data_IF_475004328605
#
_entry.id   IF_475004328605
#
_cell.length_a   1.000
_cell.length_b   1.000
_cell.length_c   1.000
_cell.angle_alpha   90.00
_cell.angle_beta   90.00
_cell.angle_gamma   90.00
#
_symmetry.space_group_name_H-M   'P 1'
#
loop_
_entity.id
_entity.type
_entity.pdbx_description
1 polymer ?
#
# COMPACT_ATOMS: atom_id res chain seq x y z
N UNK A 1 -34.11 37.48 25.84
CA UNK A 1 -34.22 36.14 24.49
C UNK A 1 -33.02 36.17 24.44
N UNK A 2 -32.07 35.41 24.54
CA UNK A 2 -30.88 34.22 23.82
C UNK A 2 -31.51 33.82 22.78
N UNK A 3 -30.09 34.95 21.69
CA UNK A 3 -30.21 33.89 20.44
C UNK A 3 -28.23 34.01 20.29
N UNK A 4 -28.19 32.38 20.41
CA UNK A 4 -26.85 31.90 20.47
C UNK A 4 -26.49 31.57 18.70
N UNK A 5 -25.74 32.53 18.11
CA UNK A 5 -25.25 32.53 16.68
C UNK A 5 -24.67 30.86 17.17
N UNK A 6 -25.07 29.79 16.38
CA UNK A 6 -24.34 28.59 16.16
C UNK A 6 -23.53 28.49 14.57
N UNK A 7 -21.93 28.95 15.03
CA UNK A 7 -21.07 28.62 13.78
C UNK A 7 -21.10 27.00 13.65
N UNK A 8 -21.36 26.91 12.40
CA UNK A 8 -21.29 25.56 11.99
C UNK A 8 -20.00 25.21 11.60
N UNK A 9 -19.19 24.76 12.33
CA UNK A 9 -17.77 24.08 11.92
C UNK A 9 -17.78 23.17 10.91
N UNK A 10 -17.49 23.82 9.96
CA UNK A 10 -17.03 22.51 8.48
C UNK A 10 -16.16 21.93 8.27
N UNK A 11 -15.46 20.96 9.52
CA UNK A 11 -15.13 19.75 9.97
C UNK A 11 -14.93 18.43 8.82
N UNK A 12 -15.54 19.07 7.47
CA UNK A 12 -15.84 17.27 6.54
C UNK A 12 -14.35 16.76 6.98
N UNK A 13 -13.81 15.89 7.45
CA UNK A 13 -13.32 14.84 7.29
C UNK A 13 -13.54 14.01 6.12
N UNK A 14 -13.11 14.25 5.04
CA UNK A 14 -13.60 13.28 3.94
C UNK A 14 -13.19 11.36 4.42
N UNK A 15 -13.91 10.91 4.28
CA UNK A 15 -13.76 9.16 4.81
C UNK A 15 -12.27 8.81 3.90
N UNK A 16 -11.46 8.48 4.69
CA UNK A 16 -9.89 7.95 4.01
C UNK A 16 -10.70 7.00 3.22
N UNK A 17 -10.11 7.09 2.01
CA UNK A 17 -9.96 6.21 0.49
C UNK A 17 -9.23 5.12 1.34
N UNK A 18 -10.00 3.86 1.38
CA UNK A 18 -9.39 2.79 1.73
C UNK A 18 -7.71 2.00 0.39
N UNK A 19 -6.92 2.14 1.24
CA UNK A 19 -5.88 1.89 0.45
C UNK A 19 -5.77 0.51 -0.71
N UNK A 20 -5.30 0.11 -1.67
CA UNK A 20 -5.03 -0.39 -2.90
C UNK A 20 -5.01 -1.89 -1.89
N UNK A 21 -5.84 -3.09 -3.01
CA UNK A 21 -6.12 -4.31 -2.56
C UNK A 21 -4.55 -5.13 -3.18
N UNK A 22 -3.62 -5.71 -2.36
CA UNK A 22 -2.23 -6.40 -3.11
C UNK A 22 -2.88 -7.71 -3.45
N UNK A 23 -2.34 -8.15 -4.78
CA UNK A 23 -2.18 -9.27 -5.72
C UNK A 23 -0.71 -10.16 -5.17
N UNK A 24 0.00 -9.37 -5.03
CA UNK A 24 1.13 -10.27 -4.69
C UNK A 24 2.82 -9.40 -4.04
N UNK A 25 3.24 -9.69 -3.24
CA UNK A 25 3.19 -11.24 -2.54
C UNK A 25 1.79 -11.40 -1.77
N UNK A 26 1.30 -12.75 -2.04
CA UNK A 26 0.26 -12.66 -1.33
C UNK A 26 0.15 -12.36 0.07
N UNK A 27 -0.95 -11.86 0.41
CA UNK A 27 -1.42 -11.44 1.84
C UNK A 27 -2.19 -12.53 2.67
N UNK A 28 -1.40 -13.06 3.60
CA UNK A 28 -1.55 -14.20 4.36
C UNK A 28 -1.84 -13.38 5.72
N UNK A 29 -3.11 -14.02 6.40
CA UNK A 29 -3.52 -13.59 8.11
C UNK A 29 -3.66 -14.80 8.85
N UNK A 30 -3.23 -14.90 10.29
CA UNK A 30 -3.67 -16.20 10.87
C UNK A 30 -5.18 -15.75 11.73
N UNK A 31 -5.86 -16.38 11.41
CA UNK A 31 -7.37 -16.30 11.83
C UNK A 31 -7.36 -15.33 13.52
N UNK A 32 -6.67 -14.94 14.24
CA UNK A 32 -6.22 -14.65 15.40
C UNK A 32 -5.31 -13.28 15.49
N UNK A 33 -4.76 -12.66 14.17
CA UNK A 33 -3.75 -12.10 13.87
C UNK A 33 -4.22 -10.89 13.61
N UNK A 34 -4.08 -9.84 14.14
CA UNK A 34 -4.45 -8.31 13.62
C UNK A 34 -3.34 -8.09 12.16
N UNK A 35 -2.24 -9.04 12.25
CA UNK A 35 -1.32 -8.92 10.94
C UNK A 35 -1.07 -9.63 10.37
N UNK A 36 -0.51 -9.48 8.95
CA UNK A 36 -0.25 -10.72 7.83
C UNK A 36 0.91 -11.45 8.56
N UNK A 37 1.30 -12.45 8.00
CA UNK A 37 2.59 -13.49 8.01
C UNK A 37 3.50 -12.64 6.95
N UNK A 38 4.68 -12.90 7.71
CA UNK A 38 6.03 -12.85 6.44
C UNK A 38 6.20 -14.10 5.22
N UNK A 39 5.41 -13.46 3.77
CA UNK A 39 5.46 -14.67 2.49
C UNK A 39 7.02 -14.51 2.39
N UNK A 40 7.38 -15.72 1.95
CA UNK A 40 8.94 -15.82 1.05
C UNK A 40 8.15 -15.39 -0.75
N UNK A 41 9.15 -14.80 -0.98
CA UNK A 41 9.29 -14.36 -2.55
C UNK A 41 10.17 -15.42 -2.82
N UNK A 42 10.11 -15.40 -4.49
CA UNK A 42 10.86 -16.59 -5.18
C UNK A 42 12.49 -15.45 -5.74
N UNK A 43 12.63 -14.43 -5.39
CA UNK A 43 13.72 -13.86 -5.82
C UNK A 43 14.16 -12.89 -4.86
N UNK A 44 15.65 -12.03 -4.60
CA UNK A 44 16.16 -11.21 -4.19
C UNK A 44 15.54 -9.60 -4.76
N UNK A 45 15.11 -10.22 -6.30
CA UNK A 45 14.48 -8.84 -6.68
C UNK A 45 12.78 -9.27 -7.34
N UNK A 46 12.17 -8.87 -6.09
CA UNK A 46 10.55 -9.82 -6.41
C UNK A 46 10.12 -8.76 -7.16
N UNK A 47 9.03 -8.92 -7.93
CA UNK A 47 7.77 -8.47 -8.42
C UNK A 47 6.55 -7.98 -7.19
N UNK A 48 5.99 -6.84 -7.26
CA UNK A 48 4.89 -6.78 -6.79
C UNK A 48 3.96 -5.88 -7.45
N UNK A 49 2.60 -6.87 -7.37
CA UNK A 49 1.31 -6.66 -7.77
C UNK A 49 0.04 -6.04 -7.32
N UNK A 50 -0.35 -5.30 -7.52
CA UNK A 50 -1.43 -4.90 -6.48
C UNK A 50 -3.20 -4.19 -7.55
N UNK A 51 -3.74 -4.49 -7.47
CA UNK A 51 -5.23 -3.93 -7.82
C UNK A 51 -5.48 -2.61 -8.28
N UNK A 52 -6.01 -1.87 -9.28
CA UNK A 52 -6.01 -0.74 -10.00
C UNK A 52 -7.27 -0.33 -9.03
N UNK A 53 -6.49 1.42 -8.64
CA UNK A 53 -7.20 2.19 -8.27
C UNK A 53 -8.82 2.42 -8.36
N UNK A 54 -10.25 1.44 -7.83
CA UNK A 54 -11.62 1.75 -8.03
C UNK A 54 -12.01 2.65 -7.84
N UNK A 55 -12.35 3.30 -8.93
CA UNK A 55 -13.55 4.65 -9.65
C UNK A 55 -14.16 5.12 -8.75
N UNK A 56 -15.30 3.89 -8.84
CA UNK A 56 -16.45 4.06 -8.23
C UNK A 56 -15.80 4.31 -5.97
N UNK A 57 -14.99 3.82 -5.62
CA UNK A 57 -15.09 4.12 -4.44
C UNK A 57 -14.24 5.48 -3.82
N UNK A 58 -13.56 6.03 -4.77
CA UNK A 58 -12.90 7.49 -4.52
C UNK A 58 -13.80 8.47 -5.29
N UNK A 59 -14.86 8.67 -6.28
CA UNK A 59 -15.83 9.28 -6.48
C UNK A 59 -16.89 8.61 -6.50
N UNK A 60 -17.43 8.41 -5.47
CA UNK A 60 -19.02 7.70 -4.85
C UNK A 60 -19.90 9.31 -5.51
N UNK A 61 -20.81 8.91 -6.50
CA UNK A 61 -21.33 10.12 -6.92
C UNK A 61 -23.09 9.84 -7.18
N UNK A 62 -24.16 10.60 -6.55
CA UNK A 62 -24.92 10.82 -7.03
C UNK A 62 -25.46 11.08 -8.57
N UNK A 63 -26.90 10.71 -8.72
CA UNK A 63 -26.96 10.08 -10.48
C UNK A 63 -27.05 11.55 -11.39
N UNK A 64 -26.28 12.79 -11.01
CA UNK A 64 -26.76 13.72 -12.07
C UNK A 64 -24.82 14.60 -12.09
N UNK A 65 -23.96 14.03 -11.50
CA UNK A 65 -22.56 14.39 -11.96
C UNK A 65 -21.91 13.30 -12.26
N UNK A 66 -20.41 13.54 -12.87
CA UNK A 66 -19.41 12.75 -13.12
C UNK A 66 -18.44 13.31 -12.33
N UNK A 67 -18.07 12.68 -11.52
CA UNK A 67 -16.62 12.90 -11.17
C UNK A 67 -15.49 12.38 -12.16
N UNK A 68 -14.79 13.70 -12.61
CA UNK A 68 -13.81 12.82 -13.51
C UNK A 68 -12.25 12.58 -13.05
N UNK A 69 -11.83 11.71 -12.92
CA UNK A 69 -10.58 10.71 -12.14
C UNK A 69 -9.39 10.92 -13.34
N UNK A 70 -8.20 11.54 -13.09
CA UNK A 70 -7.30 11.86 -14.08
C UNK A 70 -5.96 11.48 -13.11
N UNK A 71 -4.40 11.02 -13.76
CA UNK A 71 -3.36 11.57 -13.50
C UNK A 71 -2.81 10.36 -12.37
N UNK A 72 -3.85 8.69 -12.44
CA UNK A 72 -3.77 8.09 -11.89
C UNK A 72 -2.29 7.15 -12.23
N UNK A 73 -1.47 7.57 -10.94
CA UNK A 73 -0.18 6.92 -10.95
C UNK A 73 0.08 6.54 -9.49
N UNK A 74 0.84 5.45 -9.06
CA UNK A 74 1.69 5.20 -7.93
C UNK A 74 2.60 4.67 -7.63
N UNK A 75 2.52 4.62 -6.03
CA UNK A 75 3.97 4.48 -5.03
C UNK A 75 4.23 3.31 -4.54
N UNK A 76 5.32 2.84 -4.38
CA UNK A 76 5.34 1.58 -3.75
C UNK A 76 6.74 2.05 -2.70
N UNK A 77 6.35 1.99 -1.87
CA UNK A 77 7.78 1.83 -0.74
C UNK A 77 8.16 0.04 0.06
N UNK A 78 9.04 0.13 0.51
CA UNK A 78 9.93 -1.16 1.10
C UNK A 78 10.56 -0.24 1.99
N UNK A 79 10.58 -1.21 3.29
CA UNK A 79 11.23 -1.01 4.27
C UNK A 79 11.98 -2.43 5.03
N UNK A 80 13.09 -2.31 5.45
CA UNK A 80 13.73 -3.70 5.92
C UNK A 80 13.51 -3.30 7.25
N UNK A 81 12.35 -4.60 8.14
CA UNK A 81 12.42 -4.42 9.49
C UNK A 81 13.57 -4.82 10.00
N UNK A 82 13.52 -3.56 10.95
CA UNK A 82 14.43 -3.65 12.38
C UNK A 82 14.26 -3.86 13.58
N UNK A 83 12.56 -3.56 14.04
CA UNK A 83 11.97 -3.52 15.27
C UNK A 83 10.44 -4.03 14.61
N UNK A 84 9.48 -4.67 15.13
CA UNK A 84 8.21 -4.99 15.22
C UNK A 84 7.23 -3.64 14.48
N UNK A 85 7.51 -2.36 14.85
CA UNK A 85 7.17 -0.80 14.53
C UNK A 85 7.48 -0.38 13.78
N UNK A 86 9.27 -0.88 13.41
CA UNK A 86 9.95 0.42 12.55
C UNK A 86 10.78 -0.89 11.67
N UNK A 87 10.76 0.08 10.50
CA UNK A 87 12.09 0.05 9.19
C UNK A 87 12.53 0.74 8.48
N UNK A 88 14.13 0.48 8.22
CA UNK A 88 14.90 1.14 7.27
C UNK A 88 14.35 1.79 5.68
N UNK A 89 13.77 2.17 5.43
CA UNK A 89 13.50 2.29 4.10
C UNK A 89 14.49 1.38 3.16
N UNK A 90 14.67 1.39 2.41
CA UNK A 90 15.45 0.42 0.85
C UNK A 90 15.36 0.60 -0.08
N UNK A 91 13.65 0.64 -0.71
CA UNK A 91 13.34 0.97 -1.65
C UNK A 91 12.44 2.01 -1.90
N UNK A 92 12.27 3.29 -2.48
CA UNK A 92 10.77 3.60 -2.96
C UNK A 92 11.16 3.89 -5.00
N UNK A 93 9.84 3.87 -5.31
CA UNK A 93 9.76 4.32 -6.60
C UNK A 93 7.89 4.61 -6.53
N UNK A 94 8.40 6.01 -7.16
CA UNK A 94 7.25 7.22 -7.68
C UNK A 94 6.68 6.70 -8.91
N UNK A 95 5.27 7.91 -9.21
CA UNK A 95 4.80 8.04 -10.56
C UNK A 95 4.58 6.41 -11.15
N UNK A 96 4.92 5.18 -10.86
CA UNK A 96 4.37 4.13 -11.78
C UNK A 96 2.87 4.44 -12.38
N UNK A 97 2.73 3.57 -13.50
CA UNK A 97 1.75 3.80 -14.20
C UNK A 97 1.17 2.35 -14.34
N UNK A 98 1.86 1.72 -14.46
CA UNK A 98 1.65 -0.01 -14.07
C UNK A 98 0.96 -0.18 -12.47
N UNK A 99 0.45 -1.36 -12.74
CA UNK A 99 -0.15 -2.32 -11.59
C UNK A 99 0.53 -2.91 -11.07
N UNK A 100 1.95 -3.35 -11.75
CA UNK A 100 2.98 -4.43 -11.20
C UNK A 100 4.62 -3.81 -11.16
N UNK A 101 4.96 -3.78 -10.59
CA UNK A 101 6.50 -3.01 -10.08
C UNK A 101 7.44 -4.21 -9.97
N UNK A 102 8.57 -4.33 -10.65
CA UNK A 102 9.92 -5.27 -10.11
C UNK A 102 10.50 -4.33 -9.87
N UNK A 103 10.97 -5.06 -8.58
CA UNK A 103 12.55 -3.93 -8.00
C UNK A 103 13.88 -4.53 -8.67
N UNK A 104 14.38 -3.31 -8.76
CA UNK A 104 15.61 -3.24 -9.73
C UNK A 104 16.72 -3.35 -8.87
N UNK A 105 16.54 -3.03 -7.71
CA UNK A 105 17.84 -3.42 -6.75
C UNK A 105 17.65 -4.30 -6.02
N UNK A 106 18.20 -5.64 -5.96
CA UNK A 106 18.42 -6.84 -5.10
C UNK A 106 18.66 -6.02 -3.36
N UNK A 107 17.72 -6.74 -2.81
CA UNK A 107 17.61 -7.15 -1.38
C UNK A 107 18.18 -8.15 -0.33
N UNK A 108 18.27 -7.69 0.75
CA UNK A 108 19.37 -8.81 1.46
C UNK A 108 18.70 -9.60 1.30
N UNK A 109 19.27 -11.32 1.31
CA UNK A 109 18.91 -12.56 1.57
C UNK A 109 18.42 -12.90 2.73
N UNK A 110 17.49 -13.88 2.97
CA UNK A 110 16.86 -14.60 4.21
C UNK A 110 16.09 -13.23 5.33
N UNK A 111 16.27 -12.05 4.72
CA UNK A 111 15.47 -11.21 5.21
C UNK A 111 14.39 -10.67 5.03
N UNK A 112 13.68 -9.75 6.04
CA UNK A 112 12.17 -9.44 6.46
C UNK A 112 11.96 -8.20 5.81
N UNK A 113 10.92 -7.90 5.74
CA UNK A 113 10.74 -6.80 4.81
C UNK A 113 9.21 -6.13 5.04
N UNK A 114 8.83 -4.57 5.24
CA UNK A 114 7.34 -4.31 5.14
C UNK A 114 7.43 -3.69 3.67
N UNK A 115 6.19 -3.68 3.02
CA UNK A 115 5.73 -3.34 2.11
C UNK A 115 4.50 -2.23 1.68
N UNK A 116 4.32 -1.59 1.12
CA UNK A 116 2.96 -0.96 0.69
C UNK A 116 3.00 -0.01 -0.51
N UNK A 117 1.83 0.10 -0.54
CA UNK A 117 1.36 0.96 -2.44
C UNK A 117 0.41 1.62 -1.96
N UNK A 118 0.66 2.96 -2.42
CA UNK A 118 -1.03 4.01 -2.87
C UNK A 118 -1.09 4.13 -4.10
N UNK A 119 -1.96 4.93 -4.02
CA UNK A 119 -2.18 5.71 -5.18
C UNK A 119 -2.42 7.01 -5.13
N UNK A 120 -2.14 7.89 -6.40
CA UNK A 120 -1.70 9.44 -6.45
C UNK A 120 -2.94 10.06 -7.55
N UNK A 121 -3.92 10.63 -7.67
CA UNK A 121 -4.89 10.70 -8.68
C UNK A 121 -5.47 12.11 -8.58
N UNK A 122 -5.96 12.41 -9.52
CA UNK A 122 -6.95 13.98 -9.65
C UNK A 122 -8.41 13.55 -9.55
N UNK A 123 -8.88 14.35 -8.92
CA UNK A 123 -10.54 13.94 -9.03
C UNK A 123 -11.30 15.66 -8.99
N UNK A 124 -11.63 15.65 -10.25
CA UNK A 124 -11.92 17.38 -10.71
C UNK A 124 -10.86 18.30 -10.30
N UNK A 125 -9.75 18.26 -11.14
CA UNK A 125 -7.96 18.87 -10.99
C UNK A 125 -7.91 19.26 -9.50
N UNK A 126 -8.28 18.32 -8.52
CA UNK A 126 -7.77 18.26 -7.35
C UNK A 126 -7.04 16.70 -6.63
N UNK A 127 -5.59 17.06 -6.82
CA UNK A 127 -4.78 16.14 -6.08
C UNK A 127 -5.25 15.57 -4.99
N UNK A 128 -5.34 13.89 -5.00
CA UNK A 128 -5.89 12.99 -4.05
C UNK A 128 -4.96 11.56 -3.84
N UNK A 129 -4.65 11.31 -2.77
CA UNK A 129 -3.95 9.94 -2.57
C UNK A 129 -4.81 9.21 -1.63
N UNK A 130 -5.00 7.78 -1.98
CA UNK A 130 -5.42 6.92 -1.48
C UNK A 130 -4.25 6.72 0.00
N UNK A 131 -4.84 6.13 1.15
CA UNK A 131 -4.04 5.44 1.95
C UNK A 131 -3.39 3.98 1.23
N UNK A 132 -2.14 4.15 2.35
CA UNK A 132 -0.91 2.81 2.15
C UNK A 132 -1.89 1.88 2.35
N UNK A 133 -2.06 0.55 1.27
CA UNK A 133 -2.14 -0.73 1.28
C UNK A 133 -1.78 -1.22 2.47
N UNK A 134 -2.78 -1.96 2.97
CA UNK A 134 -2.37 -1.89 4.53
C UNK A 134 -3.27 -3.78 4.60
N UNK A 135 -2.59 -4.72 5.67
CA UNK A 135 -2.96 -6.04 5.74
C UNK A 135 -4.48 -6.25 6.87
N UNK A 136 -4.90 -4.81 7.23
CA UNK A 136 -5.64 -5.00 7.76
C UNK A 136 -6.74 -3.54 8.50
N UNK A 137 -7.88 -3.12 8.13
CA UNK A 137 -8.37 -2.02 8.50
C UNK A 137 -8.39 -1.91 10.19
N UNK A 138 -8.45 -2.52 10.92
CA UNK A 138 -8.38 -2.30 12.16
C UNK A 138 -6.72 -2.01 12.38
N UNK A 139 -5.54 -1.89 11.85
CA UNK A 139 -4.79 -1.25 12.13
C UNK A 139 -4.15 -0.09 11.48
N UNK A 140 -5.49 0.92 11.09
CA UNK A 140 -5.03 2.01 9.95
C UNK A 140 -3.91 2.82 10.69
N UNK A 141 -3.15 3.27 9.51
CA UNK A 141 -2.21 4.27 10.35
C UNK A 141 -2.01 5.15 9.21
N UNK A 142 -1.67 6.29 9.15
CA UNK A 142 -1.53 6.98 8.42
C UNK A 142 0.11 7.26 8.22
N UNK A 143 0.89 7.11 9.52
CA UNK A 143 2.80 7.19 9.16
C UNK A 143 3.16 5.32 9.18
N UNK A 144 3.62 5.27 8.29
CA UNK A 144 4.39 3.74 7.18
C UNK A 144 5.70 4.39 7.63
N UNK A 145 6.85 3.21 7.93
CA UNK A 145 6.23 1.41 8.19
C UNK A 145 5.25 1.38 9.29
N UNK A 146 4.68 0.39 9.36
CA UNK A 146 4.11 0.14 11.13
C UNK A 146 3.61 -0.88 10.70
N UNK A 147 3.00 -1.76 11.98
CA UNK A 147 2.55 -3.20 11.97
C UNK A 147 1.43 -3.36 10.96
N UNK A 148 0.76 -2.58 10.47
CA UNK A 148 -0.38 -3.04 9.56
C UNK A 148 0.12 -2.80 8.17
N UNK A 149 1.67 -2.82 8.09
CA UNK A 149 2.07 -2.80 6.39
C UNK A 149 2.22 -4.20 6.15
N UNK A 150 2.32 -4.25 4.75
CA UNK A 150 2.22 -6.08 4.35
C UNK A 150 3.78 -6.32 4.06
N UNK A 151 3.80 -7.92 4.20
CA UNK A 151 4.73 -8.13 5.19
C UNK A 151 5.29 -9.63 3.91
N UNK A 152 7.11 -9.72 3.71
CA UNK A 152 7.30 -10.51 3.09
C UNK A 152 8.87 -10.32 3.25
N UNK A 153 9.09 -11.81 3.11
CA UNK A 153 11.08 -12.36 3.18
C UNK A 153 11.73 -12.87 1.99
N UNK A 154 13.00 -12.50 2.10
CA UNK A 154 13.56 -12.98 1.01
C UNK A 154 13.85 -14.54 0.64
N UNK A 155 14.25 -14.88 -0.06
CA UNK A 155 14.86 -16.51 0.06
C UNK A 155 16.29 -16.46 0.45
N UNK A 156 16.59 -17.42 1.68
CA UNK A 156 18.10 -17.13 1.50
C UNK A 156 19.27 -17.36 0.67
N UNK A 157 20.47 -17.23 0.93
CA UNK A 157 21.64 -17.22 -0.74
C UNK A 157 21.74 -18.37 -1.42
N UNK A 158 21.21 -19.63 -0.60
CA UNK A 158 20.91 -21.02 -0.94
C UNK A 158 19.84 -21.39 -1.77
N UNK A 159 18.22 -20.91 -1.38
CA UNK A 159 17.15 -20.83 -1.62
C UNK A 159 16.85 -19.84 -2.81
N UNK A 160 17.98 -18.83 -2.71
CA UNK A 160 17.91 -17.42 -4.63
C UNK A 160 18.39 -18.24 -5.44
N UNK A 161 19.91 -19.09 -5.41
CA UNK A 161 20.46 -19.68 -6.44
C UNK A 161 19.94 -21.00 -7.03
N UNK A 162 19.55 -21.86 -5.97
CA UNK A 162 18.72 -22.96 -6.38
C UNK A 162 17.62 -22.79 -6.88
N UNK A 163 17.04 -21.88 -6.95
CA UNK A 163 16.02 -21.25 -7.82
C UNK A 163 15.77 -20.83 -9.01
N UNK A 164 17.04 -20.13 -9.50
CA UNK A 164 17.78 -19.62 -10.25
C UNK A 164 18.06 -20.66 -11.92
N UNK A 165 18.31 -21.54 -11.40
CA UNK A 165 18.55 -22.98 -12.29
C UNK A 165 17.33 -23.25 -13.13
N UNK A 166 16.76 -22.69 -14.08
CA UNK A 166 15.70 -23.45 -15.07
C UNK A 166 16.66 -24.76 -15.31
N UNK A 167 16.13 -26.27 -15.57
CA UNK A 167 16.19 -26.96 -16.53
C UNK A 167 15.88 -27.12 -17.58
#
# INVERSE_FOLDING_TARGET
>A
MAGVLAAAATGCGKPALVGLVPDYPVVRKKWYSLVTEFVEVDSLTPTFRWQPLDIALVAPLPPIEYARVDHVNYEIRIWRTVTKSTGKLVYVQDRLAATEHRITRSLSPGTRYYWSVRAHFEVNGRHRMTEWALAGYLLRSETVPNESCLRFKTPSEEGANNRATPE
#
